data_IF_821710083299
#
_entry.id   IF_821710083299
#
_cell.length_a   1.000
_cell.length_b   1.000
_cell.length_c   1.000
_cell.angle_alpha   90.00
_cell.angle_beta   90.00
_cell.angle_gamma   90.00
#
_symmetry.space_group_name_H-M   'P 1'
#
loop_
_entity.id
_entity.type
_entity.pdbx_description
1 polymer ?
#
# COMPACT_ATOMS: atom_id res chain seq x y z
N UNK A 1 8.65 22.37 41.62
CA UNK A 1 9.44 22.30 40.09
C UNK A 1 10.09 20.67 40.39
N UNK A 2 9.15 19.67 40.30
CA UNK A 2 10.51 18.49 40.27
C UNK A 2 11.01 18.87 38.69
N UNK A 3 12.59 18.49 38.87
CA UNK A 3 13.71 18.82 37.91
C UNK A 3 13.34 16.84 37.38
N UNK A 4 12.92 16.56 36.11
CA UNK A 4 13.41 15.57 35.70
C UNK A 4 14.86 15.33 35.69
N UNK A 5 15.10 14.35 36.38
CA UNK A 5 16.37 14.02 36.69
C UNK A 5 16.53 12.81 35.45
N UNK A 6 17.51 13.17 34.98
CA UNK A 6 18.08 12.34 33.82
C UNK A 6 18.75 11.20 34.59
N UNK A 7 17.22 10.38 34.79
CA UNK A 7 17.78 8.67 35.46
C UNK A 7 18.19 7.94 34.10
N UNK A 8 18.52 6.88 34.01
CA UNK A 8 18.82 5.77 33.51
C UNK A 8 17.06 4.92 33.13
N UNK A 9 16.31 5.30 34.05
CA UNK A 9 15.12 4.73 33.70
C UNK A 9 14.86 5.93 32.81
N UNK A 10 14.70 7.16 33.41
CA UNK A 10 13.77 8.15 32.37
C UNK A 10 14.54 7.72 30.95
N UNK A 11 15.59 7.65 31.01
CA UNK A 11 16.29 7.37 29.17
C UNK A 11 15.72 5.87 28.69
N UNK A 12 15.76 5.11 29.80
CA UNK A 12 15.16 3.87 29.05
C UNK A 12 13.80 4.02 28.94
N UNK A 13 12.82 4.88 29.58
CA UNK A 13 11.64 5.14 29.11
C UNK A 13 11.11 5.66 27.66
N UNK A 14 12.19 6.66 27.66
CA UNK A 14 11.94 8.05 26.62
C UNK A 14 12.75 7.59 25.40
N UNK A 15 13.37 6.12 25.52
CA UNK A 15 13.86 5.74 24.19
C UNK A 15 12.69 4.58 24.23
N UNK A 16 11.98 3.89 24.63
CA UNK A 16 10.80 3.00 24.45
C UNK A 16 10.06 3.47 23.71
N UNK A 17 9.27 5.06 24.21
CA UNK A 17 7.92 5.62 23.88
C UNK A 17 8.76 6.29 22.74
N UNK A 18 9.83 6.73 21.92
CA UNK A 18 10.15 6.82 20.92
C UNK A 18 10.10 5.63 19.95
N UNK A 19 10.66 4.82 20.17
CA UNK A 19 10.53 3.37 19.36
C UNK A 19 8.92 3.00 19.22
N UNK A 20 7.94 3.10 19.98
CA UNK A 20 6.49 2.57 20.30
C UNK A 20 6.06 3.79 18.98
N UNK A 21 6.38 5.41 19.22
CA UNK A 21 5.49 6.27 18.38
C UNK A 21 5.58 6.06 16.78
N UNK A 22 7.19 6.10 16.86
CA UNK A 22 7.88 5.90 15.39
C UNK A 22 7.02 4.38 14.53
N UNK A 23 7.61 3.69 15.35
CA UNK A 23 6.65 2.08 15.12
C UNK A 23 5.22 2.25 14.21
N UNK A 24 4.43 2.86 15.34
CA UNK A 24 3.05 3.15 14.91
C UNK A 24 2.85 4.08 13.82
N UNK A 25 3.61 5.17 13.63
CA UNK A 25 3.45 5.79 12.43
C UNK A 25 3.73 5.46 11.33
N UNK A 26 5.19 4.82 11.16
CA UNK A 26 5.22 3.75 10.45
C UNK A 26 4.63 2.87 9.50
N UNK A 27 4.23 2.35 10.34
CA UNK A 27 2.97 1.27 10.13
C UNK A 27 1.73 2.08 9.76
N UNK A 28 1.39 3.21 10.22
CA UNK A 28 0.20 4.23 9.59
C UNK A 28 0.61 4.47 7.95
N UNK A 29 1.96 5.04 8.06
CA UNK A 29 2.14 5.49 6.92
C UNK A 29 2.37 4.18 5.66
N UNK A 30 2.53 3.37 5.95
CA UNK A 30 2.68 1.59 5.53
C UNK A 30 1.07 1.76 4.60
N UNK A 31 0.05 1.90 5.57
CA UNK A 31 -0.98 1.18 5.38
C UNK A 31 -1.97 2.36 4.35
N UNK A 32 -1.43 3.93 4.62
CA UNK A 32 -2.07 4.67 4.01
C UNK A 32 -0.84 4.78 2.64
N UNK A 33 -0.09 4.44 2.40
CA UNK A 33 0.45 4.16 1.19
C UNK A 33 0.22 3.26 0.30
N UNK A 34 -0.36 1.88 0.58
CA UNK A 34 -0.78 0.71 0.52
C UNK A 34 -2.14 1.15 -0.29
N UNK A 35 -2.82 1.77 0.69
CA UNK A 35 -4.37 1.60 -0.09
C UNK A 35 -4.34 2.60 -0.96
N UNK A 36 -3.47 4.27 -1.06
CA UNK A 36 -3.45 5.11 -2.15
C UNK A 36 -2.69 4.14 -3.43
N UNK A 37 -2.02 3.49 -3.13
CA UNK A 37 -1.62 2.82 -4.40
C UNK A 37 -2.22 2.03 -4.98
N UNK A 38 -3.11 0.98 -4.39
CA UNK A 38 -4.37 0.42 -4.61
C UNK A 38 -5.05 0.90 -5.25
N UNK A 39 -5.83 2.25 -5.30
CA UNK A 39 -6.94 2.66 -5.63
C UNK A 39 -6.52 3.20 -6.49
N UNK A 40 -5.22 4.03 -6.89
CA UNK A 40 -4.64 4.44 -8.05
C UNK A 40 -4.35 2.93 -9.35
N UNK A 41 -3.95 1.69 -8.88
CA UNK A 41 -3.88 0.79 -9.83
C UNK A 41 -5.24 0.62 -10.01
N UNK A 42 -6.58 0.92 -9.36
CA UNK A 42 -8.56 0.95 -9.57
C UNK A 42 -8.65 1.34 -10.91
N UNK A 43 -8.05 2.81 -10.63
CA UNK A 43 -8.46 3.98 -11.70
C UNK A 43 -7.79 3.84 -12.93
N UNK A 44 -6.58 3.25 -12.91
CA UNK A 44 -5.52 3.16 -14.31
C UNK A 44 -6.46 1.45 -15.30
N UNK A 45 -6.93 1.10 -14.54
CA UNK A 45 -7.31 -0.27 -14.91
C UNK A 45 -8.85 0.54 -15.47
N UNK A 46 -9.73 1.39 -14.74
CA UNK A 46 -11.06 1.85 -14.77
C UNK A 46 -10.89 2.68 -16.28
N UNK A 47 -10.10 3.41 -16.62
CA UNK A 47 -9.65 4.18 -17.51
C UNK A 47 -9.29 3.32 -18.78
N UNK A 48 -8.20 2.24 -18.30
CA UNK A 48 -8.17 1.29 -19.45
C UNK A 48 -9.57 0.91 -20.13
N UNK A 49 -10.43 0.60 -19.45
CA UNK A 49 -11.43 -0.41 -19.96
C UNK A 49 -12.23 1.14 -20.24
N UNK A 50 -12.34 2.25 -19.99
CA UNK A 50 -13.26 3.03 -20.74
C UNK A 50 -12.49 3.56 -21.73
N UNK A 51 -11.67 3.80 -22.13
CA UNK A 51 -10.36 4.68 -23.36
C UNK A 51 -9.44 3.79 -23.64
N UNK A 52 -9.08 2.90 -23.56
CA UNK A 52 -8.11 1.77 -23.92
C UNK A 52 -8.06 1.54 -25.89
N UNK A 53 -6.99 1.79 -26.58
CA UNK A 53 -6.95 2.10 -27.75
C UNK A 53 -7.21 0.28 -27.81
N UNK A 54 -6.54 -0.54 -27.40
CA UNK A 54 -6.28 -1.85 -27.58
C UNK A 54 -6.94 -3.04 -26.58
N UNK A 55 -8.44 -2.10 -25.55
CA UNK A 55 -9.12 -3.05 -24.79
C UNK A 55 -9.60 -3.96 -25.30
N UNK A 56 -10.02 -4.14 -26.09
CA UNK A 56 -10.71 -5.11 -26.94
C UNK A 56 -10.43 -6.34 -26.98
N UNK A 57 -8.65 -6.29 -27.56
CA UNK A 57 -7.82 -7.32 -27.54
C UNK A 57 -7.88 -8.07 -26.14
N UNK A 58 -7.57 -7.74 -24.81
CA UNK A 58 -7.78 -8.10 -23.84
C UNK A 58 -9.37 -8.55 -23.06
N UNK A 59 -10.28 -7.74 -23.54
CA UNK A 59 -12.04 -8.11 -22.62
C UNK A 59 -11.91 -8.69 -21.57
N UNK A 60 -12.61 -9.93 -21.54
CA UNK A 60 -12.59 -10.60 -19.94
C UNK A 60 -11.63 -10.95 -19.18
N UNK A 61 -9.96 -11.37 -20.18
CA UNK A 61 -8.93 -11.25 -19.59
C UNK A 61 -8.28 -10.41 -19.17
N UNK A 62 -8.66 -8.99 -19.05
CA UNK A 62 -7.63 -8.27 -18.33
C UNK A 62 -6.97 -8.15 -17.29
N UNK A 63 -7.86 -8.63 -16.15
CA UNK A 63 -7.19 -8.49 -14.92
C UNK A 63 -6.34 -10.11 -14.73
N UNK A 64 -6.88 -10.96 -15.48
CA UNK A 64 -5.69 -12.15 -15.45
C UNK A 64 -4.44 -11.92 -16.61
N UNK A 65 -4.17 -11.27 -17.33
CA UNK A 65 -3.24 -10.86 -18.04
C UNK A 65 -2.45 -9.95 -17.47
N UNK A 66 -2.97 -9.38 -16.79
CA UNK A 66 -2.51 -7.66 -16.41
C UNK A 66 -1.91 -8.25 -14.48
N UNK A 67 -2.89 -9.58 -14.05
CA UNK A 67 -2.18 -10.30 -13.13
C UNK A 67 -1.06 -10.87 -13.29
N UNK A 68 -1.05 -11.50 -14.16
CA UNK A 68 0.68 -12.38 -14.96
C UNK A 68 1.82 -11.08 -14.73
N UNK A 69 1.37 -10.30 -15.91
CA UNK A 69 2.64 -9.18 -15.73
C UNK A 69 3.17 -8.43 -14.80
N UNK A 70 2.12 -7.82 -13.84
CA UNK A 70 2.67 -7.50 -12.70
C UNK A 70 3.50 -8.36 -11.93
N UNK A 71 3.38 -9.47 -11.75
CA UNK A 71 4.02 -10.45 -11.01
C UNK A 71 5.25 -10.82 -11.81
N UNK A 72 5.80 -10.64 -13.13
CA UNK A 72 6.90 -10.93 -14.15
C UNK A 72 7.46 -9.30 -13.35
N UNK A 73 6.62 -8.60 -13.30
CA UNK A 73 7.64 -7.34 -12.38
C UNK A 73 7.51 -6.83 -10.96
N UNK A 74 7.44 -8.44 -10.20
CA UNK A 74 7.31 -8.33 -9.10
C UNK A 74 7.04 -7.27 -8.55
N UNK A 75 5.78 -6.90 -8.95
CA UNK A 75 4.20 -6.42 -8.13
C UNK A 75 3.67 -7.12 -7.30
N UNK A 76 3.92 -7.07 -5.64
CA UNK A 76 3.00 -7.92 -4.93
C UNK A 76 1.18 -7.14 -4.91
N UNK A 77 0.63 -8.17 -4.29
CA UNK A 77 -0.92 -7.67 -4.14
C UNK A 77 -2.13 -7.47 -5.59
N UNK A 78 -0.82 -8.38 -6.70
CA UNK A 78 -1.44 -7.56 -8.19
C UNK A 78 -2.31 -9.01 -8.85
N UNK A 79 -2.42 -9.93 -7.40
CA UNK A 79 -3.23 -11.23 -8.30
C UNK A 79 -5.10 -10.55 -8.54
N UNK A 80 -5.29 -11.50 -9.67
CA UNK A 80 -6.94 -11.44 -10.34
C UNK A 80 -7.69 -10.80 -9.17
N UNK A 81 -7.88 -10.98 -8.43
CA UNK A 81 -8.99 -11.47 -7.38
C UNK A 81 -8.47 -9.77 -6.59
N UNK A 82 -7.41 -9.22 -6.06
CA UNK A 82 -6.94 -8.18 -5.98
C UNK A 82 -7.02 -7.09 -6.66
N UNK A 83 -6.75 -7.19 -7.49
CA UNK A 83 -7.18 -6.17 -8.79
C UNK A 83 -9.00 -6.19 -9.22
N UNK A 84 -9.55 -7.47 -9.03
CA UNK A 84 -11.14 -6.91 -8.75
C UNK A 84 -11.52 -5.77 -8.24
N UNK A 85 -10.95 -6.30 -6.58
CA UNK A 85 -11.31 -5.73 -5.52
C UNK A 85 -10.33 -4.26 -5.77
N UNK A 86 -9.67 -3.85 -6.24
CA UNK A 86 -9.65 -2.35 -6.62
C UNK A 86 -10.40 -1.11 -7.58
N UNK A 87 -11.23 -2.14 -8.54
CA UNK A 87 -12.52 -1.64 -9.16
C UNK A 87 -13.66 -1.42 -8.48
N UNK A 88 -13.61 -1.94 -7.36
CA UNK A 88 -15.00 -1.29 -6.23
C UNK A 88 -14.69 -0.14 -5.66
#
# INVERSE_FOLDING_TARGET
MVKDELTFNHLVGSILEIHKHLASQARRALNISLTLRNWMIGLYIAEFELRGVDRSVYGDRLLTDLSRELREHQISNTGRRQLYNYLL
#
